data_IF_174785377327
#
_entry.id   IF_174785377327
#
_cell.length_a   1.000
_cell.length_b   1.000
_cell.length_c   1.000
_cell.angle_alpha   90.00
_cell.angle_beta   90.00
_cell.angle_gamma   90.00
#
_symmetry.space_group_name_H-M   'P 1'
#
loop_
_entity.id
_entity.type
_entity.pdbx_description
1 polymer ?
#
# COMPACT_ATOMS: atom_id res chain seq x y z
N UNK A 1 9.17 -76.38 12.07
CA UNK A 1 8.86 -75.66 10.79
C UNK A 1 8.46 -74.28 10.75
N UNK A 2 9.10 -73.24 9.85
CA UNK A 2 8.10 -71.83 9.80
C UNK A 2 9.11 -70.95 10.33
N UNK A 3 10.11 -70.58 9.94
CA UNK A 3 10.58 -69.50 9.24
C UNK A 3 9.81 -67.87 9.77
N UNK A 4 10.70 -67.09 10.64
CA UNK A 4 10.38 -65.38 10.56
C UNK A 4 11.81 -64.61 10.64
N UNK A 5 12.00 -64.25 9.39
CA UNK A 5 13.23 -63.65 9.02
C UNK A 5 12.90 -62.05 9.06
N UNK A 6 14.12 -61.74 9.73
CA UNK A 6 14.16 -60.27 9.13
C UNK A 6 15.95 -60.41 9.49
N UNK A 7 16.54 -59.25 8.38
CA UNK A 7 17.41 -58.98 7.91
C UNK A 7 17.56 -57.51 8.55
N UNK A 8 18.76 -57.14 9.13
CA UNK A 8 18.66 -55.68 10.12
C UNK A 8 19.81 -54.76 8.79
N UNK A 9 19.45 -53.92 8.25
CA UNK A 9 19.91 -53.24 6.98
C UNK A 9 21.17 -53.07 7.60
N UNK A 10 22.17 -52.63 7.03
CA UNK A 10 23.83 -52.62 6.52
C UNK A 10 23.82 -50.59 7.19
N UNK A 11 24.97 -51.00 7.61
CA UNK A 11 25.67 -49.48 7.80
C UNK A 11 26.53 -49.15 6.48
N UNK A 12 26.01 -48.08 5.86
CA UNK A 12 27.04 -47.29 5.48
C UNK A 12 26.40 -45.21 5.58
N UNK A 13 27.85 -44.83 6.46
CA UNK A 13 27.84 -43.44 6.15
C UNK A 13 28.32 -42.83 4.96
N UNK A 14 27.89 -41.89 4.21
CA UNK A 14 28.67 -40.48 3.25
C UNK A 14 27.86 -39.72 3.20
N UNK A 15 27.46 -38.71 3.55
CA UNK A 15 28.31 -37.56 3.00
C UNK A 15 27.66 -36.96 2.20
N UNK A 16 27.15 -36.16 2.28
CA UNK A 16 26.63 -34.81 1.02
C UNK A 16 26.01 -33.61 1.64
N UNK A 17 26.51 -32.38 1.33
CA UNK A 17 27.04 -31.11 1.62
C UNK A 17 25.82 -30.70 2.36
N UNK A 18 25.99 -30.06 3.40
CA UNK A 18 25.38 -28.49 4.50
C UNK A 18 25.66 -28.02 3.14
N UNK A 19 24.36 -27.64 2.52
CA UNK A 19 24.06 -26.38 2.44
C UNK A 19 23.95 -25.37 3.32
N UNK A 20 24.51 -24.54 3.49
CA UNK A 20 24.75 -23.13 4.14
C UNK A 20 22.72 -22.59 4.19
N UNK A 21 22.83 -22.39 5.35
CA UNK A 21 20.73 -21.99 5.59
C UNK A 21 21.55 -20.80 4.61
N UNK A 22 20.08 -20.52 3.55
CA UNK A 22 20.06 -19.14 2.68
C UNK A 22 20.44 -18.21 3.52
N UNK A 23 21.01 -17.60 3.64
CA UNK A 23 21.77 -16.42 3.82
C UNK A 23 20.23 -15.41 4.12
N UNK A 24 20.08 -15.05 4.98
CA UNK A 24 18.27 -14.43 5.25
C UNK A 24 19.35 -12.92 4.67
N UNK A 25 19.60 -12.34 3.43
CA UNK A 25 19.90 -11.60 2.92
C UNK A 25 19.35 -10.54 3.56
N UNK A 26 19.66 -9.95 4.23
CA UNK A 26 19.42 -8.66 5.39
C UNK A 26 18.72 -7.77 4.63
N UNK A 27 17.36 -8.18 4.38
CA UNK A 27 15.80 -7.59 3.60
C UNK A 27 16.37 -5.89 4.31
N UNK A 28 17.27 -5.25 3.95
CA UNK A 28 17.51 -3.97 3.52
C UNK A 28 15.58 -3.58 4.22
N UNK A 29 15.48 -3.57 5.20
CA UNK A 29 14.08 -3.25 5.69
C UNK A 29 13.92 -1.83 5.45
N UNK A 30 12.96 -1.94 4.30
CA UNK A 30 12.66 -0.32 3.69
C UNK A 30 11.30 -0.17 4.53
N UNK A 31 11.70 0.47 5.62
CA UNK A 31 10.71 0.76 6.37
C UNK A 31 9.65 1.02 5.78
N UNK A 32 8.22 0.11 5.80
CA UNK A 32 7.24 0.33 5.00
C UNK A 32 6.40 1.54 5.50
N UNK A 33 6.40 2.44 4.29
CA UNK A 33 5.31 3.67 3.86
C UNK A 33 4.57 3.82 4.90
N UNK A 34 4.49 5.53 6.09
CA UNK A 34 3.38 5.40 6.34
C UNK A 34 1.73 4.87 5.70
N UNK A 35 0.60 4.74 6.35
CA UNK A 35 -0.64 4.91 5.72
C UNK A 35 -0.85 6.46 5.63
N UNK A 36 -2.13 6.65 4.82
CA UNK A 36 -2.39 8.20 4.51
C UNK A 36 -3.30 8.06 5.87
N UNK A 37 -4.26 7.04 6.46
CA UNK A 37 -4.61 7.85 7.66
C UNK A 37 -3.82 7.88 8.99
N UNK A 38 -2.49 7.69 8.38
CA UNK A 38 -1.63 7.73 9.69
C UNK A 38 -1.20 9.15 9.59
N UNK A 39 -1.46 9.46 8.51
CA UNK A 39 -1.27 11.38 8.58
C UNK A 39 -1.18 12.28 9.56
N UNK A 40 -0.57 12.98 10.40
CA UNK A 40 -1.12 14.07 11.60
C UNK A 40 -2.11 14.86 11.01
N UNK A 41 -3.19 14.85 11.66
CA UNK A 41 -4.31 15.50 11.40
C UNK A 41 -4.29 17.04 10.53
N UNK A 42 -3.11 17.91 10.87
CA UNK A 42 -2.63 19.14 10.27
C UNK A 42 -1.74 18.87 9.60
N UNK A 43 -1.27 17.84 8.88
CA UNK A 43 -0.47 18.11 7.94
C UNK A 43 -1.71 17.51 6.75
N UNK A 44 -2.46 17.20 7.02
CA UNK A 44 -3.84 16.62 5.78
C UNK A 44 -4.42 17.48 6.08
N UNK A 45 -5.01 18.53 6.85
CA UNK A 45 -5.55 19.69 6.79
C UNK A 45 -4.47 20.76 5.78
N UNK A 46 -3.78 20.92 5.84
CA UNK A 46 -3.54 21.66 5.04
C UNK A 46 -3.13 21.38 3.15
N UNK A 47 -3.01 19.72 3.66
CA UNK A 47 -3.36 18.85 2.10
C UNK A 47 -4.31 19.64 1.79
N UNK A 48 -5.53 18.82 2.16
CA UNK A 48 -6.48 19.40 1.58
C UNK A 48 -7.00 20.77 1.71
N UNK A 49 -6.83 21.69 2.22
CA UNK A 49 -6.99 23.11 1.86
C UNK A 49 -6.27 23.64 0.23
N UNK A 50 -5.28 23.04 0.45
CA UNK A 50 -4.12 23.34 -1.36
C UNK A 50 -4.78 22.95 -2.34
N UNK A 51 -5.12 21.57 -1.96
CA UNK A 51 -6.11 20.72 -3.25
C UNK A 51 -7.48 21.22 -3.27
N UNK A 52 -7.85 21.66 -2.60
CA UNK A 52 -9.75 21.74 -2.80
C UNK A 52 -9.37 23.51 -3.55
N UNK A 53 -8.41 24.24 -3.23
CA UNK A 53 -8.30 25.26 -4.20
C UNK A 53 -7.71 25.15 -5.43
N UNK A 54 -7.69 24.14 -6.06
CA UNK A 54 -7.24 23.58 -7.20
C UNK A 54 -8.70 24.04 -8.27
N UNK A 55 -8.45 24.21 -9.41
CA UNK A 55 -9.14 24.60 -10.57
C UNK A 55 -10.05 22.87 -10.50
N UNK A 56 -11.35 22.63 -10.88
CA UNK A 56 -12.01 21.67 -11.09
C UNK A 56 -11.44 20.59 -12.08
N UNK A 57 -10.71 20.96 -13.55
CA UNK A 57 -9.84 20.31 -14.39
C UNK A 57 -8.63 19.67 -12.61
N UNK A 58 -7.80 20.35 -12.84
CA UNK A 58 -6.68 19.74 -12.06
C UNK A 58 -7.06 19.12 -11.03
N UNK A 59 -8.48 19.33 -10.05
CA UNK A 59 -8.51 18.43 -8.63
C UNK A 59 -9.31 17.44 -9.57
N UNK A 60 -10.10 17.01 -10.77
CA UNK A 60 -10.35 15.81 -11.21
C UNK A 60 -9.71 14.94 -12.14
N UNK A 61 -8.28 15.49 -12.15
CA UNK A 61 -7.40 14.55 -12.86
C UNK A 61 -6.80 14.34 -11.99
N UNK A 62 -6.13 14.83 -10.65
CA UNK A 62 -5.77 14.28 -9.37
C UNK A 62 -6.61 12.99 -9.01
N UNK A 63 -8.04 13.65 -8.57
CA UNK A 63 -9.05 12.72 -8.03
C UNK A 63 -9.32 11.25 -8.78
N UNK A 64 -9.01 11.28 -10.34
CA UNK A 64 -9.54 10.55 -11.39
C UNK A 64 -8.26 9.24 -11.27
N UNK A 65 -7.25 9.66 -10.56
CA UNK A 65 -5.99 8.65 -10.37
C UNK A 65 -6.06 7.78 -8.84
N UNK A 66 -7.11 8.65 -7.85
CA UNK A 66 -6.88 7.89 -6.68
C UNK A 66 -8.18 7.21 -6.56
N UNK A 67 -9.25 7.52 -7.04
CA UNK A 67 -11.00 6.62 -7.44
C UNK A 67 -10.82 6.44 -8.70
N UNK A 68 -11.05 5.05 -9.35
CA UNK A 68 -11.46 4.75 -10.59
C UNK A 68 -12.77 4.56 -10.39
N UNK A 69 -14.07 4.13 -9.81
CA UNK A 69 -15.28 4.23 -9.94
C UNK A 69 -15.78 5.35 -9.61
N UNK A 70 -16.17 5.81 -10.92
CA UNK A 70 -17.14 6.92 -11.65
C UNK A 70 -18.15 7.75 -10.18
N UNK A 71 -18.96 5.88 -9.82
CA UNK A 71 -20.24 6.33 -8.93
C UNK A 71 -19.90 7.01 -7.50
N UNK A 72 -18.18 6.53 -6.90
CA UNK A 72 -17.89 7.11 -5.58
C UNK A 72 -16.85 8.30 -5.66
N UNK A 73 -16.48 8.66 -6.97
CA UNK A 73 -15.77 10.05 -7.26
C UNK A 73 -17.74 11.09 -7.34
N UNK A 74 -18.27 11.29 -8.37
CA UNK A 74 -19.56 11.77 -8.29
C UNK A 74 -20.10 11.82 -6.65
N UNK A 75 -19.93 11.07 -5.69
CA UNK A 75 -20.52 11.01 -4.48
C UNK A 75 -19.47 12.22 -3.46
N UNK A 76 -18.20 11.85 -3.68
CA UNK A 76 -17.21 12.94 -3.19
C UNK A 76 -17.84 13.89 -3.37
N UNK A 77 -17.36 14.62 -4.84
CA UNK A 77 -17.67 15.67 -5.36
C UNK A 77 -18.99 16.25 -5.23
N UNK A 78 -20.19 15.28 -4.92
CA UNK A 78 -21.31 16.48 -4.29
C UNK A 78 -21.00 16.82 -3.08
N UNK A 79 -20.29 16.47 -2.26
CA UNK A 79 -19.94 16.47 -1.00
C UNK A 79 -19.68 18.46 -0.83
N UNK A 80 -19.25 18.66 -2.01
CA UNK A 80 -18.55 20.52 -2.36
C UNK A 80 -20.01 21.11 -1.85
N UNK A 81 -20.95 20.72 -2.41
CA UNK A 81 -22.23 21.36 -1.91
C UNK A 81 -22.71 21.61 -0.64
N UNK A 82 -22.50 21.09 0.38
CA UNK A 82 -22.42 20.66 1.52
C UNK A 82 -21.88 21.75 2.73
N UNK A 83 -20.28 22.14 1.79
CA UNK A 83 -19.88 22.58 2.10
C UNK A 83 -18.59 21.82 2.98
N UNK A 84 -18.09 20.93 2.48
CA UNK A 84 -17.27 19.69 2.84
C UNK A 84 -16.42 19.76 1.66
N UNK A 85 -14.96 19.24 2.28
CA UNK A 85 -13.56 19.07 1.51
C UNK A 85 -13.63 18.06 1.31
N UNK A 86 -14.09 18.07 -0.52
CA UNK A 86 -13.77 17.15 -1.14
C UNK A 86 -12.82 16.36 -1.25
N UNK A 87 -11.42 16.88 -1.32
CA UNK A 87 -10.14 16.58 -0.95
C UNK A 87 -10.62 15.54 0.34
N UNK A 88 -10.62 16.06 1.45
CA UNK A 88 -10.62 15.37 2.40
C UNK A 88 -11.21 14.04 2.52
N UNK A 89 -12.32 14.05 1.71
CA UNK A 89 -13.20 12.44 1.69
C UNK A 89 -12.25 11.84 1.06
N UNK A 90 -11.82 12.13 -0.39
CA UNK A 90 -10.96 11.68 -1.38
C UNK A 90 -10.27 10.48 -0.51
N UNK A 91 -9.23 11.86 0.44
CA UNK A 91 -8.16 10.90 1.04
C UNK A 91 -8.65 9.81 2.43
N UNK A 92 -9.54 9.89 2.77
CA UNK A 92 -10.59 9.22 3.68
C UNK A 92 -10.75 7.76 3.11
N UNK A 93 -11.37 8.03 2.08
CA UNK A 93 -11.76 6.73 1.10
C UNK A 93 -10.24 5.99 0.67
N UNK A 94 -9.54 6.90 0.22
CA UNK A 94 -7.93 6.10 -0.51
C UNK A 94 -7.49 5.88 1.26
N UNK A 95 -7.47 6.29 2.02
CA UNK A 95 -6.59 5.93 3.63
C UNK A 95 -7.45 4.45 3.81
N UNK A 96 -8.51 4.46 3.74
CA UNK A 96 -9.44 3.34 4.25
C UNK A 96 -9.42 1.98 3.36
N UNK A 97 -8.67 2.03 2.39
CA UNK A 97 -8.42 1.26 1.64
C UNK A 97 -6.93 0.95 1.53
N UNK A 98 -6.22 1.69 2.10
CA UNK A 98 -4.75 1.29 3.01
C UNK A 98 -3.78 1.61 1.69
N UNK A 99 -4.24 2.98 1.43
CA UNK A 99 -2.92 3.68 0.50
C UNK A 99 -2.01 4.39 1.64
N UNK A 100 -1.03 4.88 0.76
CA UNK A 100 0.20 4.80 1.70
C UNK A 100 0.58 6.33 1.41
N UNK A 101 1.39 7.07 1.69
CA UNK A 101 2.04 8.48 1.94
C UNK A 101 3.03 8.06 0.36
N UNK A 102 3.44 7.43 0.21
CA UNK A 102 4.48 7.25 -0.74
C UNK A 102 3.64 7.24 -2.28
N UNK A 103 2.50 6.31 -2.15
CA UNK A 103 1.63 6.53 -3.42
C UNK A 103 1.04 7.52 -3.72
N UNK A 104 0.23 8.47 -2.27
CA UNK A 104 0.51 9.95 -2.95
C UNK A 104 1.17 10.91 -3.34
N UNK A 105 2.66 10.61 -3.01
CA UNK A 105 3.88 11.48 -3.62
C UNK A 105 4.09 11.23 -4.84
N UNK A 106 4.08 9.81 -5.20
CA UNK A 106 4.20 9.81 -6.38
C UNK A 106 3.17 10.39 -7.39
N UNK A 107 1.51 10.22 -7.20
CA UNK A 107 0.72 10.50 -7.49
C UNK A 107 1.15 12.30 -7.96
N UNK A 108 1.21 13.11 -6.66
CA UNK A 108 1.76 13.75 -7.02
C UNK A 108 2.52 14.63 -7.71
N UNK A 109 3.70 14.04 -7.53
CA UNK A 109 4.60 13.60 -8.74
C UNK A 109 4.71 13.85 -10.12
N UNK A 110 3.78 12.59 -10.01
CA UNK A 110 3.36 12.49 -11.78
C UNK A 110 2.43 13.77 -12.28
N UNK A 111 1.63 13.83 -11.59
CA UNK A 111 0.53 15.38 -11.78
C UNK A 111 1.23 16.35 -12.23
N UNK A 112 2.54 16.65 -11.24
CA UNK A 112 3.36 17.88 -11.02
C UNK A 112 2.99 18.66 -10.09
N UNK A 113 2.43 18.49 -9.04
CA UNK A 113 1.63 19.35 -8.39
C UNK A 113 2.87 19.05 -6.75
N UNK A 114 3.81 20.63 -6.89
CA UNK A 114 4.85 20.72 -6.05
C UNK A 114 4.78 21.77 -5.28
#
# INVERSE_FOLDING_TARGET
GKETGIPRPVTQAESEMAQPPPSCSLERSSSPSPYLHNLPSWVLEDFCQKMDCLNEYDWMRFASHVITDQTELRKIKCMEKAGISITRELMWWWGVRLATVQQLLELLQELEFY
#
